data_IF_886932302605
#
_entry.id   IF_886932302605
#
_cell.length_a   1.000
_cell.length_b   1.000
_cell.length_c   1.000
_cell.angle_alpha   90.00
_cell.angle_beta   90.00
_cell.angle_gamma   90.00
#
_symmetry.space_group_name_H-M   'P 1'
#
loop_
_entity.id
_entity.type
_entity.pdbx_description
1 polymer ?
#
# COMPACT_ATOMS: atom_id res chain seq x y z
N UNK A 1 -50.70 9.30 13.09
CA UNK A 1 -50.40 9.98 12.11
C UNK A 1 -49.83 9.04 10.90
N UNK A 2 -50.45 8.75 9.74
CA UNK A 2 -49.87 8.25 8.68
C UNK A 2 -49.15 9.47 7.93
N UNK A 3 -47.97 8.61 7.00
CA UNK A 3 -47.87 8.99 5.57
C UNK A 3 -46.49 8.14 5.16
N UNK A 4 -47.09 6.74 3.75
CA UNK A 4 -46.47 6.26 3.21
C UNK A 4 -45.78 7.40 1.84
N UNK A 5 -44.99 7.45 1.44
CA UNK A 5 -44.75 7.20 0.08
C UNK A 5 -43.66 5.88 -0.50
N UNK A 6 -44.44 5.43 -1.46
CA UNK A 6 -44.09 4.43 -2.31
C UNK A 6 -43.57 5.40 -3.50
N UNK A 7 -42.66 4.48 -4.18
CA UNK A 7 -42.87 5.18 -5.82
C UNK A 7 -42.50 4.02 -6.75
N UNK A 8 -42.33 3.80 -7.55
CA UNK A 8 -42.21 2.45 -8.33
C UNK A 8 -42.03 2.76 -10.25
N UNK A 9 -41.70 1.92 -10.62
CA UNK A 9 -41.55 2.11 -12.31
C UNK A 9 -40.70 2.82 -12.89
N UNK A 10 -39.89 1.92 -13.69
CA UNK A 10 -39.26 2.47 -15.28
C UNK A 10 -38.33 1.58 -15.89
N UNK A 11 -38.61 0.72 -16.72
CA UNK A 11 -37.70 -0.68 -17.44
C UNK A 11 -37.63 -0.28 -18.94
N UNK A 12 -36.39 -1.05 -19.25
CA UNK A 12 -36.37 -1.70 -20.50
C UNK A 12 -35.63 -0.31 -21.70
N UNK A 13 -34.43 -0.48 -21.96
CA UNK A 13 -34.66 -0.80 -23.75
C UNK A 13 -33.02 -1.71 -23.85
N UNK A 14 -32.86 -2.73 -25.10
CA UNK A 14 -32.49 -3.37 -25.19
C UNK A 14 -31.84 -2.97 -26.86
N UNK A 15 -30.09 -3.06 -27.12
CA UNK A 15 -30.24 -3.20 -28.64
C UNK A 15 -28.42 -4.03 -28.64
N UNK A 16 -28.52 -5.01 -28.99
CA UNK A 16 -27.44 -5.84 -29.91
C UNK A 16 -27.35 -5.37 -30.81
N UNK A 17 -26.02 -5.47 -31.44
CA UNK A 17 -24.90 -5.71 -32.82
C UNK A 17 -24.08 -6.34 -32.93
N UNK A 18 -23.75 -7.41 -32.94
CA UNK A 18 -23.28 -8.37 -33.62
C UNK A 18 -22.49 -8.24 -35.29
N UNK A 19 -21.03 -7.65 -35.08
CA UNK A 19 -20.33 -7.98 -36.25
C UNK A 19 -19.29 -8.83 -36.49
N UNK A 20 -18.50 -10.18 -36.58
CA UNK A 20 -17.68 -10.55 -37.25
C UNK A 20 -16.93 -9.60 -38.13
N UNK A 21 -15.43 -10.18 -38.49
CA UNK A 21 -14.82 -9.64 -39.72
C UNK A 21 -13.54 -10.04 -39.55
N UNK A 22 -13.46 -11.21 -40.62
CA UNK A 22 -12.33 -11.90 -40.95
C UNK A 22 -11.36 -11.52 -41.23
N UNK A 23 -10.11 -11.73 -41.48
CA UNK A 23 -9.03 -11.77 -42.52
C UNK A 23 -7.63 -12.09 -42.72
N UNK A 24 -7.50 -12.90 -43.00
CA UNK A 24 -6.05 -13.52 -43.24
C UNK A 24 -5.38 -13.12 -44.15
N UNK A 25 -3.63 -12.63 -44.53
CA UNK A 25 -3.32 -14.22 -44.85
C UNK A 25 -1.76 -13.31 -44.92
N UNK A 26 -0.52 -14.11 -45.04
CA UNK A 26 1.05 -14.23 -45.83
C UNK A 26 0.92 -13.75 -46.96
N UNK A 27 2.10 -13.55 -47.43
CA UNK A 27 3.89 -13.96 -47.31
C UNK A 27 3.90 -13.68 -48.42
N UNK A 28 5.66 -12.92 -48.70
CA UNK A 28 7.03 -13.55 -49.61
C UNK A 28 8.02 -13.08 -48.84
N UNK A 29 8.61 -13.78 -48.54
CA UNK A 29 9.66 -14.41 -49.32
C UNK A 29 10.66 -13.65 -50.23
N UNK A 30 11.88 -13.57 -50.88
CA UNK A 30 12.79 -14.14 -50.12
C UNK A 30 14.33 -14.16 -51.08
N UNK A 31 15.73 -13.83 -50.54
CA UNK A 31 16.94 -14.52 -51.32
C UNK A 31 17.90 -13.67 -50.26
N UNK A 32 18.64 -15.04 -49.67
CA UNK A 32 19.83 -15.89 -50.39
C UNK A 32 20.88 -14.77 -50.90
N UNK A 33 22.61 -15.28 -50.21
CA UNK A 33 23.36 -16.35 -49.72
C UNK A 33 24.46 -16.33 -49.71
N UNK A 34 25.16 -17.23 -48.63
CA UNK A 34 26.54 -17.60 -49.61
C UNK A 34 27.99 -16.73 -48.57
N UNK A 35 28.37 -18.21 -48.37
CA UNK A 35 28.92 -19.49 -47.91
C UNK A 35 30.29 -19.78 -47.02
N UNK A 36 30.13 -20.50 -46.14
CA UNK A 36 31.36 -21.66 -45.77
C UNK A 36 32.59 -21.42 -44.89
N UNK A 37 33.69 -21.69 -44.56
CA UNK A 37 33.09 -23.21 -43.57
C UNK A 37 34.71 -23.71 -42.86
N UNK A 38 34.97 -23.42 -41.93
CA UNK A 38 36.17 -24.51 -41.59
C UNK A 38 36.11 -25.04 -40.39
N UNK A 39 36.09 -26.48 -40.31
CA UNK A 39 36.42 -27.07 -38.90
C UNK A 39 37.44 -27.49 -38.82
N UNK A 40 38.19 -27.69 -37.47
CA UNK A 40 39.19 -28.79 -37.30
C UNK A 40 39.07 -29.44 -35.50
N UNK A 41 38.60 -30.27 -35.02
CA UNK A 41 38.45 -31.20 -34.25
C UNK A 41 39.85 -31.26 -32.92
N UNK A 42 39.51 -31.69 -31.88
CA UNK A 42 40.99 -32.36 -31.07
C UNK A 42 40.48 -32.86 -30.13
N UNK A 43 40.55 -34.07 -29.36
CA UNK A 43 40.41 -34.60 -28.50
C UNK A 43 41.00 -34.74 -26.97
N UNK A 44 39.31 -35.16 -26.19
CA UNK A 44 40.44 -35.93 -25.42
C UNK A 44 41.13 -35.80 -23.59
N UNK A 45 40.02 -35.98 -22.62
CA UNK A 45 40.43 -37.13 -21.20
C UNK A 45 40.44 -36.31 -19.96
N UNK A 46 39.84 -36.68 -18.95
CA UNK A 46 40.37 -36.60 -17.86
C UNK A 46 39.79 -36.64 -16.55
N UNK A 47 39.31 -38.16 -15.78
CA UNK A 47 38.89 -38.01 -14.61
C UNK A 47 39.51 -37.00 -13.57
N UNK A 48 38.68 -36.96 -12.27
CA UNK A 48 39.18 -37.40 -10.89
C UNK A 48 38.67 -36.50 -9.57
N UNK A 49 38.16 -36.67 -8.87
CA UNK A 49 37.87 -36.04 -7.24
C UNK A 49 37.90 -35.08 -7.13
N UNK A 50 36.46 -35.44 -6.32
CA UNK A 50 36.85 -34.88 -4.61
C UNK A 50 37.79 -33.59 -4.24
N UNK A 51 36.98 -32.35 -4.16
CA UNK A 51 37.56 -31.89 -2.99
C UNK A 51 36.85 -30.76 -2.24
N UNK A 52 35.91 -31.20 -1.07
CA UNK A 52 35.88 -30.47 -0.58
C UNK A 52 36.32 -29.01 0.18
N UNK A 53 36.32 -28.04 0.04
CA UNK A 53 36.24 -26.89 0.83
C UNK A 53 35.03 -25.92 0.74
N UNK A 54 34.50 -26.21 1.79
CA UNK A 54 34.22 -24.74 2.32
C UNK A 54 33.47 -23.65 1.58
N UNK A 55 32.01 -23.24 2.43
CA UNK A 55 31.21 -22.05 2.75
C UNK A 55 32.63 -21.07 2.30
N UNK A 56 31.88 -20.06 1.15
CA UNK A 56 31.96 -18.60 1.20
C UNK A 56 31.46 -18.25 -0.04
N UNK A 57 30.29 -18.48 0.16
CA UNK A 57 28.85 -17.76 -0.73
C UNK A 57 29.20 -16.37 0.25
N UNK A 58 29.87 -15.35 -0.56
CA UNK A 58 29.47 -13.69 0.18
C UNK A 58 27.70 -13.86 0.09
N UNK A 59 27.56 -13.60 1.05
CA UNK A 59 26.06 -13.23 1.27
C UNK A 59 26.43 -11.83 0.86
N UNK A 60 26.00 -11.35 -0.40
CA UNK A 60 25.45 -9.77 -0.53
C UNK A 60 24.75 -9.66 0.54
N UNK A 61 25.26 -8.92 1.98
CA UNK A 61 24.86 -7.78 2.61
C UNK A 61 23.82 -7.14 1.89
N UNK A 62 22.24 -7.92 1.97
CA UNK A 62 21.30 -7.33 1.98
C UNK A 62 21.29 -5.78 3.01
N UNK A 63 21.83 -4.91 2.16
CA UNK A 63 22.14 -3.58 3.77
C UNK A 63 20.94 -3.59 4.44
N UNK A 64 21.07 -3.36 5.42
CA UNK A 64 20.77 -3.39 7.10
C UNK A 64 19.45 -2.42 5.94
N UNK A 65 18.09 -2.94 6.23
CA UNK A 65 17.13 -2.37 6.42
C UNK A 65 17.12 -1.64 7.69
N UNK A 66 17.43 0.26 7.88
CA UNK A 66 17.97 1.12 8.86
C UNK A 66 16.92 0.90 9.90
N UNK A 67 17.52 0.25 11.03
CA UNK A 67 16.19 0.02 11.89
C UNK A 67 15.46 0.76 12.36
N UNK A 68 14.34 0.21 12.00
CA UNK A 68 12.90 1.23 11.82
C UNK A 68 12.94 1.54 13.73
N UNK A 69 12.86 2.53 14.53
CA UNK A 69 12.64 3.55 15.15
C UNK A 69 10.74 3.60 15.14
N UNK A 70 10.18 2.30 15.38
CA UNK A 70 9.03 2.34 15.52
C UNK A 70 9.02 2.90 16.76
N UNK A 71 7.76 3.70 17.30
CA UNK A 71 7.10 4.29 18.52
C UNK A 71 7.93 6.13 18.70
N UNK A 72 8.40 6.65 17.68
CA UNK A 72 8.72 8.26 18.04
C UNK A 72 7.97 9.00 17.16
N UNK A 73 6.76 9.60 17.52
CA UNK A 73 6.43 11.35 17.13
C UNK A 73 7.65 11.93 17.62
N UNK A 74 7.84 13.05 16.54
CA UNK A 74 8.51 13.93 16.39
C UNK A 74 8.74 15.18 16.71
N UNK A 75 8.08 16.11 18.29
CA UNK A 75 7.80 17.21 18.35
C UNK A 75 8.36 18.31 17.66
N UNK A 76 8.12 18.86 17.41
CA UNK A 76 8.54 20.40 16.64
C UNK A 76 8.22 21.24 17.75
N UNK A 77 10.29 21.83 18.08
CA UNK A 77 10.40 22.84 18.78
C UNK A 77 9.73 23.87 18.70
N UNK A 78 8.98 24.67 19.50
CA UNK A 78 8.19 25.70 19.45
C UNK A 78 8.45 27.12 19.36
N UNK A 79 10.05 26.86 19.03
CA UNK A 79 10.95 27.97 18.69
C UNK A 79 11.12 28.44 17.45
N UNK A 80 10.46 27.30 16.73
CA UNK A 80 10.69 27.67 15.50
C UNK A 80 9.04 27.39 14.82
N UNK A 81 8.80 28.18 13.17
CA UNK A 81 7.81 28.09 12.45
C UNK A 81 7.30 26.38 12.58
N UNK A 82 5.64 26.54 13.15
CA UNK A 82 5.18 25.31 12.88
C UNK A 82 5.06 24.57 11.26
N UNK A 83 5.34 23.65 10.82
CA UNK A 83 5.03 22.90 9.52
C UNK A 83 3.31 23.07 9.65
N UNK A 84 2.83 22.63 8.62
CA UNK A 84 1.40 22.59 8.37
C UNK A 84 0.71 21.72 6.84
N UNK A 85 -0.32 20.65 7.00
CA UNK A 85 -0.59 20.77 5.41
C UNK A 85 -1.74 20.43 5.76
N UNK A 86 -2.18 20.92 4.32
CA UNK A 86 -3.57 20.30 3.69
C UNK A 86 -4.01 20.04 2.41
N UNK A 87 -4.79 19.12 2.17
CA UNK A 87 -5.27 18.54 1.00
C UNK A 87 -6.71 18.73 0.25
N UNK A 88 -6.90 18.65 -0.90
CA UNK A 88 -7.76 18.99 -1.08
C UNK A 88 -7.76 17.72 -2.80
N UNK A 89 -8.82 16.84 -2.40
CA UNK A 89 -8.92 16.15 -3.57
C UNK A 89 -9.86 16.11 -4.24
N UNK A 90 -9.98 15.73 -5.80
CA UNK A 90 -10.91 16.37 -6.61
C UNK A 90 -10.91 14.82 -8.12
N UNK A 91 -12.19 14.71 -8.61
CA UNK A 91 -12.13 13.52 -9.67
C UNK A 91 -11.12 14.03 -10.38
N UNK A 92 -10.48 13.26 -11.12
CA UNK A 92 -9.60 13.62 -12.43
C UNK A 92 -9.61 13.42 -13.68
N UNK A 93 -11.02 13.44 -14.20
CA UNK A 93 -11.84 13.67 -15.51
C UNK A 93 -12.43 12.20 -15.81
N UNK A 94 -11.34 11.31 -15.34
CA UNK A 94 -11.93 9.79 -15.70
C UNK A 94 -12.61 8.99 -14.17
N UNK A 95 -13.61 8.19 -14.20
CA UNK A 95 -14.17 7.70 -12.66
C UNK A 95 -13.32 6.41 -12.32
N UNK A 96 -12.94 7.19 -11.12
CA UNK A 96 -12.01 6.34 -10.15
C UNK A 96 -10.75 6.59 -9.91
N UNK A 97 -10.15 8.09 -10.73
CA UNK A 97 -9.04 8.71 -10.63
C UNK A 97 -9.38 9.76 -10.11
N UNK A 98 -8.55 10.18 -8.74
CA UNK A 98 -8.82 11.44 -8.62
C UNK A 98 -7.66 12.03 -8.08
N UNK A 99 -7.24 13.58 -8.10
CA UNK A 99 -5.95 14.28 -8.03
C UNK A 99 -6.04 14.89 -6.92
N UNK A 100 -4.96 14.25 -5.99
CA UNK A 100 -4.31 15.25 -4.31
C UNK A 100 -3.90 16.37 -4.84
N UNK A 101 -4.59 17.04 -4.51
CA UNK A 101 -3.21 18.73 -4.38
C UNK A 101 -3.14 18.85 -2.75
N UNK A 102 -1.48 19.09 -2.58
CA UNK A 102 -1.35 19.37 -1.60
C UNK A 102 -0.79 20.82 -1.02
N UNK A 103 -1.04 21.53 -0.19
CA UNK A 103 -1.08 22.90 0.46
C UNK A 103 0.22 22.64 1.66
N UNK A 104 1.42 23.50 1.55
CA UNK A 104 2.42 23.41 2.62
C UNK A 104 2.86 24.49 3.47
N UNK A 105 2.45 24.96 4.39
CA UNK A 105 2.97 26.13 5.43
C UNK A 105 4.53 25.74 6.21
N UNK A 106 5.21 26.26 6.26
CA UNK A 106 6.89 26.15 7.32
C UNK A 106 7.04 24.82 6.46
N UNK A 107 7.15 24.44 6.08
CA UNK A 107 7.35 22.68 5.59
C UNK A 107 8.21 22.72 3.92
N UNK A 108 9.66 22.56 3.79
CA UNK A 108 10.73 22.86 3.23
C UNK A 108 10.69 21.06 2.32
N UNK A 109 10.46 20.54 1.24
CA UNK A 109 10.31 19.05 0.91
C UNK A 109 12.13 19.21 0.53
N UNK A 110 12.17 18.11 0.73
CA UNK A 110 14.29 17.74 1.04
C UNK A 110 14.44 16.39 0.58
N UNK A 111 14.29 16.68 -0.75
CA UNK A 111 14.05 15.18 -1.12
C UNK A 111 15.46 14.60 -1.05
N UNK A 112 16.75 15.76 -1.64
CA UNK A 112 18.11 15.42 -1.95
C UNK A 112 19.03 14.66 -0.08
N UNK A 113 17.83 14.79 0.97
CA UNK A 113 18.77 14.09 2.24
C UNK A 113 17.69 13.01 2.92
N UNK A 114 17.36 12.82 2.18
CA UNK A 114 16.28 11.50 2.81
C UNK A 114 17.18 10.67 3.33
N UNK A 115 16.62 9.73 4.06
CA UNK A 115 17.32 8.58 4.62
C UNK A 115 18.61 9.46 5.44
N UNK A 116 18.47 10.82 5.75
CA UNK A 116 19.12 11.70 6.71
C UNK A 116 18.62 11.97 7.90
N UNK A 117 19.65 12.72 8.82
CA UNK A 117 19.09 13.57 9.75
C UNK A 117 18.03 13.86 9.89
N UNK A 118 16.92 14.26 10.82
CA UNK A 118 15.75 15.15 10.99
C UNK A 118 16.20 16.74 11.06
N UNK A 119 16.03 17.63 9.89
CA UNK A 119 16.43 19.04 10.45
C UNK A 119 14.64 19.74 10.65
N UNK A 120 14.24 20.61 11.68
CA UNK A 120 13.08 21.09 12.01
C UNK A 120 12.70 21.59 10.39
N UNK A 121 11.25 21.85 10.18
CA UNK A 121 10.96 22.40 8.58
C UNK A 121 11.00 21.80 7.62
N UNK A 122 12.16 20.35 7.32
CA UNK A 122 12.16 19.87 6.11
C UNK A 122 11.89 18.55 6.58
N UNK A 123 11.87 17.63 5.20
CA UNK A 123 11.34 16.35 5.13
C UNK A 123 10.93 15.92 3.81
N UNK A 124 9.93 14.75 4.30
CA UNK A 124 8.97 14.48 2.89
C UNK A 124 7.86 14.18 3.38
N UNK A 125 7.01 13.62 2.40
CA UNK A 125 5.48 13.33 2.65
C UNK A 125 5.07 11.96 2.59
N UNK A 126 4.33 11.32 3.33
CA UNK A 126 4.25 9.31 3.33
C UNK A 126 1.93 10.38 3.09
N UNK A 127 1.95 9.51 1.70
CA UNK A 127 0.55 9.29 1.69
C UNK A 127 -0.31 8.40 1.73
N UNK A 128 -1.53 8.14 2.82
CA UNK A 128 -1.91 6.56 3.21
C UNK A 128 -3.50 6.74 2.60
N UNK A 129 -3.85 5.77 1.95
CA UNK A 129 -5.67 5.41 1.64
C UNK A 129 -6.24 4.51 2.41
N UNK A 130 -6.90 5.24 3.25
CA UNK A 130 -7.79 4.38 4.21
C UNK A 130 -6.89 3.35 5.59
N UNK A 131 -6.27 4.48 5.83
CA UNK A 131 -4.68 4.47 6.67
C UNK A 131 -3.76 3.43 6.00
N UNK A 132 -3.76 3.31 4.90
CA UNK A 132 -2.41 2.44 4.12
C UNK A 132 -1.82 3.25 3.83
N UNK A 133 -0.51 2.93 3.98
CA UNK A 133 0.82 4.11 3.65
C UNK A 133 1.12 3.82 2.19
N UNK A 134 0.78 4.20 0.80
CA UNK A 134 1.04 3.85 -0.46
C UNK A 134 2.64 4.50 -0.70
N UNK A 135 3.05 5.45 0.18
CA UNK A 135 4.85 5.48 -0.24
C UNK A 135 5.39 6.84 0.62
N UNK A 136 6.38 7.25 0.18
CA UNK A 136 6.42 8.68 0.37
C UNK A 136 6.68 9.25 -1.01
N UNK A 137 6.28 10.44 -0.99
CA UNK A 137 5.99 11.49 -2.14
C UNK A 137 6.90 12.89 -2.05
N UNK A 138 7.52 13.16 -2.99
CA UNK A 138 7.96 15.33 -3.22
C UNK A 138 7.20 16.04 -3.81
N UNK A 139 6.13 15.49 -4.94
CA UNK A 139 5.12 16.06 -5.46
C UNK A 139 4.10 16.52 -4.78
N UNK A 140 3.57 18.04 -5.07
CA UNK A 140 2.39 18.14 -4.45
C UNK A 140 1.26 17.80 -5.17
N UNK A 141 0.86 17.60 -6.44
CA UNK A 141 -0.21 17.37 -7.09
C UNK A 141 0.36 15.70 -7.47
N UNK A 142 -0.96 14.72 -7.11
CA UNK A 142 -0.50 13.27 -7.27
C UNK A 142 -1.80 12.51 -7.56
N UNK A 143 -2.09 11.90 -8.79
CA UNK A 143 -2.93 11.24 -8.85
C UNK A 143 -3.41 9.76 -7.74
N UNK A 144 -4.48 9.38 -7.70
CA UNK A 144 -4.50 8.17 -6.87
C UNK A 144 -5.79 7.59 -7.39
N UNK A 145 -5.90 6.28 -7.64
CA UNK A 145 -6.87 5.56 -7.98
C UNK A 145 -7.81 5.30 -6.58
N UNK A 146 -9.08 4.94 -6.69
CA UNK A 146 -10.34 4.82 -5.69
C UNK A 146 -11.11 3.82 -6.28
N UNK A 147 -11.29 2.87 -5.24
CA UNK A 147 -12.43 1.68 -6.15
C UNK A 147 -13.44 2.64 -5.65
N UNK A 148 -14.86 1.75 -6.04
CA UNK A 148 -15.79 2.50 -5.21
C UNK A 148 -16.18 2.35 -4.02
N UNK A 149 -16.98 3.67 -3.17
CA UNK A 149 -16.58 3.15 -1.80
C UNK A 149 -16.63 4.32 -1.17
N UNK A 150 -16.14 4.31 0.28
CA UNK A 150 -15.61 5.71 0.98
C UNK A 150 -14.10 5.18 1.21
N UNK A 151 -13.62 6.47 1.09
CA UNK A 151 -12.18 6.23 1.14
C UNK A 151 -11.62 7.64 2.18
N UNK A 152 -10.70 7.33 2.79
CA UNK A 152 -10.17 8.59 3.69
C UNK A 152 -8.27 8.39 3.22
N UNK A 153 -8.20 9.74 2.68
CA UNK A 153 -7.17 10.35 1.83
C UNK A 153 -6.29 10.70 3.03
N UNK A 154 -5.12 10.57 3.51
CA UNK A 154 -3.99 11.13 4.21
C UNK A 154 -2.86 11.05 3.75
N UNK A 155 -2.36 12.41 4.16
CA UNK A 155 -0.71 13.20 4.03
C UNK A 155 -0.26 13.08 5.31
N UNK A 156 1.06 12.70 5.24
CA UNK A 156 1.24 13.23 6.76
C UNK A 156 2.77 13.81 6.09
N UNK A 157 3.57 14.85 7.43
CA UNK A 157 4.85 14.82 7.22
C UNK A 157 6.11 14.14 8.10
N UNK A 158 6.95 14.13 7.22
CA UNK A 158 7.43 13.53 7.87
C UNK A 158 9.31 13.93 7.93
N UNK A 159 9.77 13.62 8.94
CA UNK A 159 11.56 14.40 8.61
C UNK A 159 12.14 13.42 7.48
N UNK A 160 13.62 13.89 7.32
CA UNK A 160 14.43 12.74 6.43
C UNK A 160 14.90 11.39 7.13
N UNK A 161 14.64 11.56 8.15
CA UNK A 161 14.80 10.22 9.09
C UNK A 161 13.88 9.25 9.08
N UNK A 162 12.78 9.68 8.58
CA UNK A 162 11.33 9.29 8.30
C UNK A 162 10.37 9.05 10.03
N UNK A 163 10.74 9.83 10.89
CA UNK A 163 10.03 10.25 11.69
C UNK A 163 9.03 11.22 11.45
N UNK A 164 7.81 10.59 12.10
CA UNK A 164 6.81 11.78 11.45
C UNK A 164 6.81 13.07 12.85
N UNK A 165 6.60 14.06 11.92
CA UNK A 165 6.82 15.71 12.79
C UNK A 165 5.11 15.68 13.55
N UNK A 166 4.86 15.90 14.64
CA UNK A 166 3.81 16.18 15.53
C UNK A 166 4.33 17.76 16.39
N UNK A 167 3.24 18.38 16.71
CA UNK A 167 3.14 19.07 17.84
C UNK A 167 2.02 18.70 19.02
N UNK A 168 2.79 18.76 19.56
CA UNK A 168 2.47 18.53 21.41
C UNK A 168 1.97 16.89 21.39
N UNK A 169 2.37 16.36 20.86
CA UNK A 169 2.30 14.65 20.73
C UNK A 169 1.29 14.38 19.61
N UNK A 170 0.73 15.33 19.05
CA UNK A 170 -0.30 15.11 18.04
C UNK A 170 0.88 15.09 16.53
N UNK A 171 0.52 14.16 15.42
CA UNK A 171 1.00 14.53 14.20
C UNK A 171 0.83 15.65 13.40
N UNK A 172 1.56 15.47 12.06
CA UNK A 172 0.86 16.80 11.47
C UNK A 172 1.01 16.25 10.03
N UNK A 173 -0.75 16.00 10.17
CA UNK A 173 -1.37 15.80 8.76
C UNK A 173 -2.36 16.31 7.92
N UNK A 174 -2.33 15.86 7.35
CA UNK A 174 -4.16 16.00 6.40
C UNK A 174 -5.19 15.13 6.32
N UNK A 175 -6.25 15.14 6.57
CA UNK A 175 -6.99 14.51 5.91
C UNK A 175 -8.77 14.72 5.27
N UNK A 176 -8.62 14.02 4.19
CA UNK A 176 -10.38 14.30 3.38
C UNK A 176 -10.74 13.02 3.09
N UNK A 177 -12.18 13.04 3.28
CA UNK A 177 -12.87 11.78 2.87
C UNK A 177 -13.64 11.99 1.65
N UNK A 178 -13.71 10.58 0.84
CA UNK A 178 -13.86 10.69 -0.85
C UNK A 178 -15.20 10.07 -0.64
N UNK A 179 -16.19 9.84 -1.36
CA UNK A 179 -16.87 9.00 -1.58
C UNK A 179 -16.85 8.48 -3.44
N UNK A 180 -16.54 7.54 -3.59
CA UNK A 180 -16.56 7.43 -5.51
C UNK A 180 -17.40 6.43 -5.56
N UNK A 181 -18.47 6.87 -6.61
CA UNK A 181 -20.02 6.26 -6.55
C UNK A 181 -19.68 4.75 -7.03
N UNK A 182 -20.49 4.39 -6.68
CA UNK A 182 -20.34 2.52 -7.15
C UNK A 182 -20.63 1.91 -5.63
N UNK A 183 -20.26 0.39 -6.03
CA UNK A 183 -20.78 -0.65 -5.08
C UNK A 183 -19.02 -1.43 -4.75
N UNK A 184 -18.84 -1.04 -3.28
CA UNK A 184 -17.28 -1.30 -3.45
C UNK A 184 -17.05 -2.38 -3.47
N UNK A 185 -16.02 -3.16 -3.55
CA UNK A 185 -15.18 -4.51 -4.29
C UNK A 185 -15.26 -5.43 -2.96
N UNK A 186 -16.35 -6.74 -2.96
CA UNK A 186 -15.95 -7.39 -1.61
C UNK A 186 -14.83 -8.27 -1.98
N UNK A 187 -13.99 -8.55 -1.01
CA UNK A 187 -13.13 -9.41 -0.63
C UNK A 187 -13.82 -10.67 -0.46
N UNK A 188 -13.22 -11.99 -0.50
CA UNK A 188 -13.39 -13.46 -0.14
C UNK A 188 -13.22 -13.57 1.13
N UNK A 189 -12.85 -12.72 1.87
CA UNK A 189 -12.59 -12.72 3.10
C UNK A 189 -12.40 -11.20 4.07
N UNK A 190 -13.41 -11.57 5.24
CA UNK A 190 -13.61 -10.24 5.77
C UNK A 190 -12.95 -10.34 7.33
N UNK A 191 -12.26 -9.56 7.84
CA UNK A 191 -11.52 -9.64 8.99
C UNK A 191 -11.70 -7.93 9.87
N UNK A 192 -13.12 -7.91 11.03
CA UNK A 192 -13.04 -6.92 11.32
C UNK A 192 -12.85 -7.09 13.12
N UNK A 193 -12.06 -5.98 13.42
CA UNK A 193 -11.31 -5.91 14.70
C UNK A 193 -11.78 -4.48 15.19
N UNK A 194 -11.42 -4.68 16.57
CA UNK A 194 -11.91 -3.59 17.09
C UNK A 194 -10.79 -3.11 18.83
N UNK A 195 -10.25 -2.07 18.94
CA UNK A 195 -9.41 -1.91 19.61
C UNK A 195 -10.06 -0.70 20.69
N UNK A 196 -10.37 -0.92 22.51
CA UNK A 196 -10.41 -0.52 23.41
C UNK A 196 -10.11 0.08 24.41
N UNK A 197 -9.63 1.00 24.67
CA UNK A 197 -8.39 0.78 25.48
C UNK A 197 -7.72 -0.28 24.98
N UNK A 198 -7.28 -1.44 26.16
CA UNK A 198 -6.09 -2.63 26.13
C UNK A 198 -6.38 -3.57 25.21
N UNK A 199 -7.98 -3.50 25.12
CA UNK A 199 -8.55 -5.00 24.52
C UNK A 199 -9.14 -4.90 22.64
N UNK A 200 -8.95 -6.12 22.72
CA UNK A 200 -9.07 -6.53 21.01
C UNK A 200 -10.44 -7.15 21.19
N UNK A 201 -11.53 -6.73 19.94
CA UNK A 201 -12.91 -7.34 20.06
C UNK A 201 -12.56 -7.65 18.54
N UNK A 202 -12.67 -8.78 18.19
CA UNK A 202 -12.95 -9.86 17.20
C UNK A 202 -13.24 -10.98 17.14
N UNK A 203 -14.05 -11.73 16.21
CA UNK A 203 -15.01 -12.80 16.09
C UNK A 203 -13.98 -13.75 16.23
N UNK A 204 -13.01 -14.04 15.42
CA UNK A 204 -12.18 -15.61 15.62
C UNK A 204 -10.73 -14.55 15.53
N UNK A 205 -9.76 -14.74 16.88
CA UNK A 205 -8.64 -15.19 16.37
C UNK A 205 -7.24 -15.71 16.20
N UNK A 206 -8.13 -16.29 15.38
CA UNK A 206 -7.39 -17.25 13.78
C UNK A 206 -7.83 -17.65 12.76
N UNK A 207 -7.51 -16.89 11.42
CA UNK A 207 -8.61 -16.71 10.59
C UNK A 207 -7.64 -18.19 9.41
N UNK A 208 -7.95 -18.91 9.11
CA UNK A 208 -7.79 -19.50 8.03
C UNK A 208 -8.26 -18.84 6.52
N UNK A 209 -7.08 -18.93 5.44
CA UNK A 209 -7.37 -18.11 4.32
C UNK A 209 -7.11 -19.00 3.00
N UNK A 210 -7.32 -18.82 1.98
CA UNK A 210 -7.37 -19.94 0.93
C UNK A 210 -6.21 -18.77 0.61
N UNK A 211 -5.14 -19.95 -0.23
CA UNK A 211 -4.07 -19.09 -1.01
C UNK A 211 -4.89 -18.31 -2.25
N UNK A 212 -4.33 -16.99 -2.27
CA UNK A 212 -4.81 -16.31 -3.50
C UNK A 212 -6.12 -15.75 -3.30
N UNK A 213 -6.90 -15.63 -2.06
CA UNK A 213 -8.14 -14.96 -1.41
C UNK A 213 -8.05 -13.55 -1.75
N UNK A 214 -8.56 -12.90 -1.28
CA UNK A 214 -8.62 -11.45 -1.13
C UNK A 214 -9.18 -11.35 0.34
N UNK A 215 -8.41 -10.43 0.42
CA UNK A 215 -8.89 -10.52 1.87
C UNK A 215 -9.10 -9.10 2.26
N UNK A 216 -10.02 -8.64 3.30
CA UNK A 216 -9.77 -6.93 3.69
C UNK A 216 -10.09 -6.92 5.51
N UNK A 217 -8.55 -6.48 5.66
CA UNK A 217 -8.98 -6.27 7.12
C UNK A 217 -9.24 -5.10 7.61
N UNK A 218 -10.54 -4.90 8.18
CA UNK A 218 -10.97 -3.66 8.92
C UNK A 218 -10.84 -3.36 10.27
N UNK A 219 -9.99 -2.53 10.44
CA UNK A 219 -9.82 -2.22 12.04
C UNK A 219 -10.19 -0.85 13.05
N UNK A 220 -10.55 -0.78 13.75
CA UNK A 220 -11.25 0.43 14.91
C UNK A 220 -9.85 0.57 15.77
N UNK A 221 -10.30 1.81 16.31
CA UNK A 221 -9.60 1.55 17.47
C UNK A 221 -10.05 2.97 18.11
N UNK A 222 -9.73 3.32 19.58
CA UNK A 222 -9.73 4.62 20.32
C UNK A 222 -9.09 5.36 20.70
N UNK A 223 -7.51 5.00 20.10
CA UNK A 223 -6.52 5.94 20.22
C UNK A 223 -5.88 5.78 18.28
N UNK A 224 -4.77 6.45 18.67
CA UNK A 224 -3.92 6.40 17.18
C UNK A 224 -2.64 5.74 17.35
N UNK A 225 -2.88 4.49 16.32
CA UNK A 225 -2.33 3.69 16.60
C UNK A 225 -2.00 3.37 15.18
N UNK A 226 -1.28 1.64 14.67
CA UNK A 226 -0.70 1.23 13.37
C UNK A 226 -0.94 -0.05 13.86
N UNK A 227 -1.57 -0.63 12.33
CA UNK A 227 -1.64 -2.08 12.45
C UNK A 227 -0.63 -2.35 11.47
N UNK A 228 -0.33 -3.61 12.08
CA UNK A 228 0.82 -3.81 10.89
C UNK A 228 0.47 -5.54 10.59
N UNK A 229 0.38 -6.19 9.84
CA UNK A 229 0.34 -7.43 9.32
C UNK A 229 1.58 -7.89 8.59
N UNK A 230 2.21 -8.94 9.30
CA UNK A 230 3.44 -9.45 9.24
C UNK A 230 3.70 -10.24 8.05
N UNK A 231 4.66 -10.14 7.33
CA UNK A 231 5.05 -11.24 6.17
C UNK A 231 4.15 -10.37 5.36
N UNK A 232 3.39 -9.58 4.96
CA UNK A 232 2.84 -8.83 3.46
C UNK A 232 3.72 -7.25 4.05
N UNK A 233 4.42 -7.09 4.80
CA UNK A 233 4.83 -5.50 5.11
C UNK A 233 4.16 -4.45 4.92
N UNK A 234 2.38 -4.30 5.33
CA UNK A 234 1.33 -3.67 5.24
C UNK A 234 1.59 -3.10 6.63
N UNK A 235 1.23 -1.68 6.40
CA UNK A 235 1.02 -0.78 7.92
C UNK A 235 -0.39 0.03 7.26
N UNK A 236 -0.85 0.13 8.35
CA UNK A 236 -2.10 0.96 8.04
C UNK A 236 -2.41 1.94 9.36
N UNK A 237 -2.11 2.95 9.13
CA UNK A 237 -2.47 4.08 10.45
C UNK A 237 -3.84 3.51 11.19
N UNK A 238 -4.49 3.49 12.13
CA UNK A 238 -5.63 3.78 12.83
C UNK A 238 -5.95 5.12 14.00
N UNK A 239 -6.77 5.56 13.95
CA UNK A 239 -7.43 6.34 14.71
C UNK A 239 -9.13 6.19 14.93
N UNK A 240 -9.22 7.34 16.41
CA UNK A 240 -10.70 7.56 16.22
C UNK A 240 -11.20 8.05 15.59
N UNK A 241 -10.79 9.38 14.46
CA UNK A 241 -11.41 9.68 13.71
C UNK A 241 -11.87 8.61 12.19
N UNK A 242 -11.46 7.70 11.89
CA UNK A 242 -11.42 6.71 11.10
C UNK A 242 -11.32 5.49 11.17
N UNK A 243 -11.76 4.28 10.89
CA UNK A 243 -11.31 3.04 10.63
C UNK A 243 -10.15 2.81 9.46
N UNK A 244 -9.28 2.00 9.60
CA UNK A 244 -8.27 1.54 8.56
C UNK A 244 -8.89 0.41 7.86
N UNK A 245 -8.51 0.74 6.51
CA UNK A 245 -9.18 -0.53 5.40
C UNK A 245 -8.18 -0.82 5.02
N UNK A 246 -7.44 -2.04 5.16
CA UNK A 246 -6.56 -2.99 4.71
C UNK A 246 -6.53 -4.20 3.82
N UNK A 247 -7.15 -3.60 2.37
CA UNK A 247 -7.47 -4.74 1.22
C UNK A 247 -5.57 -5.37 1.25
N UNK A 248 -5.68 -6.89 0.98
CA UNK A 248 -4.57 -7.46 0.30
C UNK A 248 -4.97 -9.04 -0.54
N UNK A 249 -4.22 -9.42 -1.06
CA UNK A 249 -4.45 -10.96 -1.74
C UNK A 249 -3.40 -11.61 -0.94
N UNK A 250 -3.94 -13.11 -0.15
CA UNK A 250 -3.31 -13.84 0.22
C UNK A 250 -2.13 -14.38 -0.60
N UNK A 251 -1.17 -13.91 -1.33
CA UNK A 251 -0.41 -14.77 -2.06
C UNK A 251 1.12 -15.66 -1.31
N UNK A 252 1.05 -15.61 -0.32
CA UNK A 252 1.87 -15.79 0.37
C UNK A 252 1.40 -17.08 1.43
N UNK A 253 1.57 -18.24 1.17
CA UNK A 253 1.63 -19.63 2.08
C UNK A 253 2.34 -19.16 3.68
N UNK A 254 1.79 -19.39 4.64
CA UNK A 254 2.42 -19.16 5.84
C UNK A 254 1.16 -18.51 6.93
N UNK A 255 1.53 -18.28 7.91
CA UNK A 255 1.22 -17.93 9.09
C UNK A 255 1.72 -16.93 9.62
N UNK A 256 1.14 -15.83 9.55
CA UNK A 256 1.10 -14.08 9.78
C UNK A 256 0.87 -13.28 11.06
N UNK A 257 1.17 -12.98 11.34
CA UNK A 257 0.10 -12.22 12.82
C UNK A 257 0.09 -10.84 12.52
N UNK A 258 -0.90 -10.41 12.77
CA UNK A 258 -1.32 -9.02 13.13
C UNK A 258 -1.70 -8.81 14.12
N UNK A 259 -1.16 -6.94 14.11
CA UNK A 259 -0.60 -6.80 15.75
C UNK A 259 -0.75 -5.09 15.43
N UNK A 260 -1.38 -4.60 17.01
CA UNK A 260 -1.42 -2.75 16.76
C UNK A 260 0.27 -2.99 16.99
N UNK A 261 1.41 -2.52 15.75
CA UNK A 261 2.54 -2.54 15.70
C UNK A 261 3.40 -1.51 17.08
N UNK A 262 2.80 -0.02 17.81
CA UNK A 262 2.89 0.57 18.49
C UNK A 262 3.40 -0.31 19.81
N UNK A 263 2.18 -0.76 20.14
CA UNK A 263 1.73 -1.29 21.67
C UNK A 263 2.16 -3.11 21.43
N UNK A 264 2.94 -3.35 20.23
CA UNK A 264 2.36 -4.99 20.70
C UNK A 264 1.51 -5.69 20.62
N UNK A 265 0.26 -5.24 20.62
CA UNK A 265 -0.98 -5.66 20.96
C UNK A 265 -1.63 -6.86 19.84
N UNK A 266 -1.74 -7.72 20.01
CA UNK A 266 -1.92 -9.06 18.81
C UNK A 266 -3.31 -8.40 18.67
N UNK A 267 -3.88 -8.98 16.73
CA UNK A 267 -5.08 -8.70 16.27
C UNK A 267 -5.97 -10.61 16.47
N UNK A 268 -4.60 -11.06 15.50
CA UNK A 268 -5.41 -12.55 14.92
C UNK A 268 -4.50 -12.86 13.96
N UNK A 269 -3.81 -13.72 14.05
CA UNK A 269 -3.05 -15.01 13.38
C UNK A 269 -3.78 -15.37 11.89
N UNK A 270 -3.02 -15.04 11.01
CA UNK A 270 -3.77 -15.18 9.48
C UNK A 270 -2.81 -16.76 8.81
N UNK A 271 -3.82 -17.60 8.57
CA UNK A 271 -3.22 -18.87 8.26
C UNK A 271 -3.59 -18.96 6.90
N UNK A 272 -2.83 -18.92 5.70
CA UNK A 272 -2.71 -18.99 4.31
C UNK A 272 -2.36 -20.00 3.83
N UNK A 273 -2.81 -20.93 3.27
CA UNK A 273 -2.84 -22.32 2.96
C UNK A 273 -3.81 -22.83 1.19
#
# INVERSE_FOLDING_TARGET
MKWNHLRLLGALFAVILIAASCGSSTTETADAADDTMDQMDDDGHGDHDDTDHGDDHDNMDHGDDGGHSHAGLRDVDQSNPIPAVDIAVSESGSAGTYDVAVTLENFTIDEASVDGEAVPGTGHMHMLIDGVKLGRFFDLDYPVELTPGEHVVEVELNGNDHTPWAVDGTRINATQRVNVPGEPPVADVLIEAALAGDSVTIDDDRVDVDLGSTVELVVSADLVERVHVHGYDIIGNVSPDFDTRIPFVADTAGKFEVEFEGSGVFIVELVVS
#
